data_IF_745415645831
#
_entry.id   IF_745415645831
#
_cell.length_a   1.000
_cell.length_b   1.000
_cell.length_c   1.000
_cell.angle_alpha   90.00
_cell.angle_beta   90.00
_cell.angle_gamma   90.00
#
_symmetry.space_group_name_H-M   'P 1'
#
loop_
_entity.id
_entity.type
_entity.pdbx_description
1 polymer ?
#
# COMPACT_ATOMS: atom_id res chain seq x y z
N UNK A 1 20.71 -9.36 10.23
CA UNK A 1 21.08 -9.89 8.99
C UNK A 1 20.08 -10.74 8.28
N UNK A 2 19.26 -11.36 8.45
CA UNK A 2 18.54 -12.47 8.19
C UNK A 2 17.34 -11.34 7.32
N UNK A 3 16.71 -10.74 8.39
CA UNK A 3 15.69 -9.47 7.91
C UNK A 3 16.29 -8.22 6.71
N UNK A 4 17.55 -7.86 6.80
CA UNK A 4 18.57 -7.25 5.78
C UNK A 4 18.33 -7.90 4.48
N UNK A 5 18.66 -8.92 4.51
CA UNK A 5 18.76 -9.39 3.38
C UNK A 5 17.50 -9.59 2.54
N UNK A 6 16.55 -10.02 3.55
CA UNK A 6 15.13 -10.23 2.76
C UNK A 6 14.34 -8.48 2.66
N UNK A 7 14.68 -8.08 3.35
CA UNK A 7 14.45 -6.68 3.13
C UNK A 7 15.28 -5.95 1.38
N UNK A 8 16.32 -6.40 1.27
CA UNK A 8 16.95 -5.52 -0.01
C UNK A 8 16.13 -6.52 -1.22
N UNK A 9 16.08 -8.01 -1.15
CA UNK A 9 15.12 -8.54 -1.80
C UNK A 9 13.96 -7.73 -2.17
N UNK A 10 13.32 -7.54 -0.95
CA UNK A 10 11.86 -6.27 -1.32
C UNK A 10 12.15 -5.41 -1.99
N UNK A 11 13.35 -4.71 -1.37
CA UNK A 11 13.74 -3.43 -2.54
C UNK A 11 13.72 -3.68 -3.54
N UNK A 12 14.36 -4.99 -3.83
CA UNK A 12 14.43 -5.11 -5.50
C UNK A 12 13.90 -5.77 -6.36
N UNK A 13 12.39 -6.48 -5.84
CA UNK A 13 11.55 -6.79 -5.83
C UNK A 13 10.10 -5.58 -6.28
N UNK A 14 9.51 -5.55 -7.51
CA UNK A 14 7.87 -5.12 -7.27
C UNK A 14 6.88 -5.66 -5.89
N UNK A 15 6.51 -5.35 -5.10
CA UNK A 15 5.69 -5.12 -3.99
C UNK A 15 4.39 -5.31 -4.74
N UNK A 16 3.24 -6.19 -4.25
CA UNK A 16 1.81 -5.98 -4.50
C UNK A 16 1.04 -5.14 -3.55
N UNK A 17 1.82 -5.91 -2.05
CA UNK A 17 0.45 -5.45 -0.83
C UNK A 17 1.28 -6.19 0.35
N UNK A 18 0.64 -5.88 1.49
CA UNK A 18 1.13 -6.18 2.50
C UNK A 18 -0.14 -6.27 3.07
N UNK A 19 -0.34 -6.92 3.55
CA UNK A 19 -1.38 -7.37 4.33
C UNK A 19 -1.76 -8.29 6.08
N UNK A 20 -2.79 -7.72 6.50
CA UNK A 20 -2.86 -8.78 8.05
C UNK A 20 -3.05 -9.95 7.64
N UNK A 21 -2.20 -11.01 8.00
CA UNK A 21 -1.98 -12.42 7.83
C UNK A 21 -1.78 -13.08 8.91
N UNK A 22 -2.96 -14.13 9.43
CA UNK A 22 -2.66 -14.58 10.83
C UNK A 22 -2.24 -16.05 10.96
N UNK A 23 -1.40 -17.17 11.07
CA UNK A 23 -1.39 -18.20 11.11
C UNK A 23 -0.68 -18.79 12.34
N UNK A 24 -0.81 -18.07 13.34
CA UNK A 24 -0.11 -18.53 15.08
C UNK A 24 0.96 -18.41 14.96
N UNK A 25 1.86 -18.31 14.11
CA UNK A 25 3.48 -17.94 14.43
C UNK A 25 3.53 -16.16 13.66
N UNK A 26 2.85 -15.89 11.95
CA UNK A 26 3.05 -14.54 11.35
C UNK A 26 1.93 -13.61 11.83
N UNK A 27 2.47 -12.63 11.36
CA UNK A 27 0.52 -11.56 11.84
C UNK A 27 0.48 -11.09 10.66
N UNK A 28 1.79 -11.05 9.41
CA UNK A 28 1.50 -10.36 7.91
C UNK A 28 1.81 -11.25 6.79
N UNK A 29 1.71 -10.72 5.92
CA UNK A 29 2.02 -11.39 4.42
C UNK A 29 2.39 -10.36 3.12
N UNK A 30 3.62 -9.79 2.77
CA UNK A 30 4.00 -10.15 2.22
C UNK A 30 3.52 -10.34 0.46
N UNK A 31 3.14 -9.63 -0.54
CA UNK A 31 2.99 -10.24 -2.01
C UNK A 31 3.67 -9.76 -2.90
N UNK A 32 4.51 -10.29 -3.42
CA UNK A 32 5.50 -9.76 -4.37
C UNK A 32 5.03 -10.27 -6.44
N UNK A 33 5.55 -9.72 -7.04
CA UNK A 33 4.42 -10.48 -8.12
C UNK A 33 5.56 -11.62 -8.66
N UNK A 34 6.67 -12.26 -7.29
CA UNK A 34 7.11 -13.24 -8.25
C UNK A 34 7.05 -14.40 -6.63
N UNK A 35 6.99 -13.66 -5.34
CA UNK A 35 6.47 -14.76 -4.51
C UNK A 35 5.86 -14.21 -2.96
N UNK A 36 5.38 -14.69 -2.02
CA UNK A 36 4.54 -14.34 -1.30
C UNK A 36 5.62 -14.67 0.46
N UNK A 37 5.48 -13.79 1.00
CA UNK A 37 6.32 -13.84 2.22
C UNK A 37 5.46 -13.72 3.49
N UNK A 38 5.38 -14.80 4.79
CA UNK A 38 5.15 -14.15 5.75
C UNK A 38 5.88 -13.53 6.86
N UNK A 39 5.52 -12.47 7.99
CA UNK A 39 6.08 -12.21 8.68
C UNK A 39 5.71 -11.90 9.82
N UNK A 40 6.56 -12.05 11.01
CA UNK A 40 5.91 -11.89 12.38
C UNK A 40 5.61 -10.64 13.00
N UNK A 41 5.75 -9.40 12.28
CA UNK A 41 5.31 -8.37 12.43
C UNK A 41 4.02 -7.75 11.84
N UNK A 42 3.28 -7.31 12.38
CA UNK A 42 2.07 -6.46 12.06
C UNK A 42 2.32 -6.04 10.21
N UNK A 43 1.31 -5.81 9.59
CA UNK A 43 1.04 -5.19 8.80
C UNK A 43 1.39 -3.76 8.70
N UNK A 44 1.17 -3.23 9.45
CA UNK A 44 1.48 -2.13 9.35
C UNK A 44 3.00 -1.42 10.19
N UNK A 45 3.27 -2.19 10.70
CA UNK A 45 5.05 -2.09 11.36
C UNK A 45 5.74 -2.54 9.96
N UNK A 46 5.11 -3.70 9.06
CA UNK A 46 5.98 -4.07 7.98
C UNK A 46 6.17 -3.21 6.96
N UNK A 47 4.92 -2.28 6.80
CA UNK A 47 5.08 -0.88 5.66
C UNK A 47 5.81 -0.20 6.38
N UNK A 48 5.97 0.27 7.71
CA UNK A 48 6.31 1.54 8.05
C UNK A 48 8.26 1.08 7.91
N UNK A 49 8.77 -0.38 7.95
CA UNK A 49 9.75 -1.00 7.51
C UNK A 49 10.32 -0.63 6.25
N UNK A 50 9.32 -0.60 5.39
CA UNK A 50 9.09 -0.62 4.20
C UNK A 50 9.49 0.82 3.44
N UNK A 51 8.52 1.51 4.10
CA UNK A 51 9.24 3.14 4.05
C UNK A 51 10.15 3.66 4.53
N UNK A 52 11.07 2.81 5.38
CA UNK A 52 12.03 2.92 6.00
C UNK A 52 13.14 3.26 5.61
N UNK A 53 13.15 1.86 4.29
CA UNK A 53 14.00 1.64 3.36
C UNK A 53 14.57 2.21 2.63
N UNK A 54 13.56 3.45 2.38
CA UNK A 54 13.28 4.91 1.59
C UNK A 54 13.38 6.12 2.17
N UNK A 55 14.03 6.09 3.49
CA UNK A 55 14.21 7.37 4.15
C UNK A 55 13.30 8.20 5.23
N UNK A 56 12.66 7.29 5.09
CA UNK A 56 10.89 8.32 6.21
C UNK A 56 10.18 7.14 6.67
N UNK A 57 9.43 7.27 7.84
CA UNK A 57 8.25 6.18 8.34
C UNK A 57 7.02 6.58 7.60
N UNK A 58 5.99 5.53 7.65
CA UNK A 58 4.86 6.09 7.23
C UNK A 58 4.04 7.05 8.12
N UNK A 59 4.04 7.62 8.87
CA UNK A 59 3.64 9.14 9.31
C UNK A 59 4.34 10.00 9.06
N UNK A 60 6.07 9.86 8.77
CA UNK A 60 6.38 10.67 7.75
C UNK A 60 6.00 11.42 6.59
N UNK A 61 5.39 10.02 5.66
CA UNK A 61 4.91 9.89 4.34
C UNK A 61 3.32 10.34 4.22
N UNK A 62 2.86 10.36 5.74
CA UNK A 62 1.56 10.76 5.23
C UNK A 62 1.16 12.11 5.77
N UNK A 63 1.88 12.71 6.90
CA UNK A 63 2.40 14.34 6.85
C UNK A 63 2.81 15.10 5.48
N UNK A 64 3.56 14.26 4.66
CA UNK A 64 3.96 14.52 3.41
C UNK A 64 3.07 14.85 2.58
N UNK A 65 2.01 13.90 2.52
CA UNK A 65 0.91 14.23 1.68
C UNK A 65 0.13 15.09 2.47
N UNK A 66 -0.36 15.39 3.66
CA UNK A 66 -1.28 15.82 4.05
C UNK A 66 -0.77 17.42 3.82
N UNK A 67 0.11 17.76 4.13
CA UNK A 67 0.77 19.37 3.61
C UNK A 67 0.53 19.56 2.16
N UNK A 68 0.56 18.78 1.12
CA UNK A 68 0.71 18.94 -0.69
C UNK A 68 -0.22 18.75 -0.77
N UNK A 69 -1.16 17.35 -0.43
CA UNK A 69 -2.73 17.12 -1.47
C UNK A 69 -3.75 17.93 -0.03
N UNK A 70 -3.59 17.99 1.18
CA UNK A 70 -4.89 18.01 2.12
C UNK A 70 -5.47 16.71 2.30
N UNK A 71 -4.87 15.94 1.95
CA UNK A 71 -5.70 14.59 1.93
C UNK A 71 -5.72 14.56 3.97
N UNK A 72 -7.25 14.05 4.37
CA UNK A 72 -6.73 13.86 6.25
C UNK A 72 -7.25 12.95 6.69
N UNK A 73 -8.24 11.61 5.66
CA UNK A 73 -8.79 10.67 6.13
C UNK A 73 -7.86 9.42 5.18
N UNK A 74 -7.22 8.06 5.31
CA UNK A 74 -7.04 7.02 5.10
C UNK A 74 -5.60 7.56 3.55
N UNK A 75 -5.25 8.36 3.87
CA UNK A 75 -3.80 8.95 3.84
C UNK A 75 -3.68 8.25 2.95
N UNK A 76 -3.11 7.87 1.39
CA UNK A 76 -2.25 7.63 0.47
C UNK A 76 -0.60 7.82 0.63
N UNK A 77 0.24 7.55 0.74
CA UNK A 77 2.01 7.72 0.54
C UNK A 77 2.44 7.58 -0.30
N UNK A 78 3.47 8.29 -0.28
CA UNK A 78 4.80 7.93 -1.52
C UNK A 78 5.66 7.17 -0.89
N UNK A 79 6.11 5.68 -1.38
CA UNK A 79 6.91 5.28 -1.24
C UNK A 79 8.02 5.36 -1.73
N UNK A 80 8.34 4.86 -2.80
CA UNK A 80 9.51 5.13 -3.80
C UNK A 80 8.92 6.04 -4.57
N UNK A 81 10.31 6.78 -5.34
CA UNK A 81 9.53 7.81 -6.67
C UNK A 81 8.62 7.30 -7.72
N UNK A 82 8.53 5.76 -8.13
CA UNK A 82 7.50 5.14 -8.44
C UNK A 82 6.79 4.40 -7.60
N UNK A 83 6.49 4.20 -6.52
CA UNK A 83 5.65 3.39 -6.21
C UNK A 83 4.67 4.44 -4.91
N UNK A 84 3.00 4.05 -5.41
CA UNK A 84 2.88 5.39 -3.53
C UNK A 84 1.73 4.07 -3.58
N UNK A 85 1.17 4.25 -2.26
CA UNK A 85 0.80 3.18 -1.67
C UNK A 85 -0.52 3.64 -1.15
N UNK A 86 -1.65 2.94 -0.67
CA UNK A 86 -2.56 3.28 -0.37
C UNK A 86 -3.16 2.46 0.68
N UNK A 87 -4.33 2.61 2.16
CA UNK A 87 -4.68 2.08 3.37
C UNK A 87 -5.83 1.45 2.79
N UNK A 88 -6.07 -0.18 2.57
CA UNK A 88 -8.02 -0.26 3.03
C UNK A 88 -8.11 -0.60 4.13
N UNK A 89 -9.74 -1.23 3.82
CA UNK A 89 -9.90 -2.05 5.80
C UNK A 89 -9.37 -3.71 5.38
N UNK A 90 -9.65 -4.45 6.40
CA UNK A 90 -9.49 -5.39 6.11
C UNK A 90 -10.58 -6.65 7.28
N UNK A 91 -10.34 -7.61 7.04
CA UNK A 91 -11.21 -8.12 7.80
C UNK A 91 -10.94 -8.20 9.28
N UNK A 92 -9.62 -7.64 9.67
CA UNK A 92 -9.28 -7.63 11.32
C UNK A 92 -9.20 -5.85 11.94
N UNK A 93 -10.02 -5.82 13.10
CA UNK A 93 -10.25 -4.26 13.55
C UNK A 93 -9.02 -4.09 13.39
N UNK A 94 -9.10 -2.69 12.97
CA UNK A 94 -7.89 -1.66 13.38
C UNK A 94 -6.81 -2.32 12.20
N UNK A 95 -6.52 -2.92 11.64
CA UNK A 95 -5.56 -3.69 10.65
C UNK A 95 -5.94 -3.37 9.43
N UNK A 96 -4.81 -3.08 8.64
CA UNK A 96 -5.03 -1.98 6.96
C UNK A 96 -4.68 -3.22 6.19
N UNK A 97 -4.91 -3.49 4.94
CA UNK A 97 -4.35 -3.70 3.91
C UNK A 97 -3.74 -2.82 3.22
N UNK A 98 -2.60 -2.53 2.39
CA UNK A 98 -1.60 -1.88 2.15
C UNK A 98 -1.38 -2.15 0.83
N UNK A 99 -2.13 -1.49 0.01
CA UNK A 99 -2.08 -1.89 -1.75
C UNK A 99 -0.77 -0.72 -2.02
N UNK A 100 0.26 -1.24 -2.74
CA UNK A 100 1.44 -0.78 -3.20
C UNK A 100 1.49 -0.71 -4.73
N UNK A 101 0.89 -1.91 -5.54
CA UNK A 101 0.57 -2.18 -6.72
C UNK A 101 -0.92 -1.55 -7.64
N UNK A 102 -0.56 -0.27 -8.05
CA UNK A 102 -1.90 0.58 -8.36
C UNK A 102 -2.86 -0.39 -9.33
N UNK A 103 -1.89 -1.21 -10.17
CA UNK A 103 -2.12 -1.65 -11.43
C UNK A 103 -3.45 -2.98 -11.07
N UNK A 104 -4.85 -3.09 -10.71
CA UNK A 104 -5.16 -4.04 -10.37
C UNK A 104 -6.74 -4.06 -11.01
N UNK A 105 -7.67 -4.87 -11.60
CA UNK A 105 -8.57 -4.86 -11.57
C UNK A 105 -9.78 -4.99 -10.55
N UNK A 106 -11.18 -4.65 -10.77
CA UNK A 106 -11.93 -4.80 -9.46
C UNK A 106 -13.04 -5.67 -10.17
N UNK A 107 -13.59 -6.58 -9.28
CA UNK A 107 -14.86 -7.26 -9.35
C UNK A 107 -15.37 -7.06 -8.37
N UNK A 108 -16.66 -6.25 -8.76
CA UNK A 108 -17.88 -5.89 -7.69
C UNK A 108 -18.43 -7.49 -7.00
N UNK A 109 -18.12 -7.45 -5.88
CA UNK A 109 -19.42 -8.92 -5.10
C UNK A 109 -20.79 -8.62 -4.89
N UNK A 110 -20.92 -6.94 -4.50
CA UNK A 110 -21.96 -6.55 -3.41
C UNK A 110 -21.90 -4.83 -3.48
N UNK A 111 -23.13 -4.08 -3.26
CA UNK A 111 -22.56 -2.81 -3.07
C UNK A 111 -21.75 -2.39 -2.18
N UNK A 112 -21.41 -3.24 -1.28
CA UNK A 112 -20.27 -2.95 -0.30
C UNK A 112 -19.36 -4.10 -0.37
N UNK A 113 -18.88 -4.55 -0.78
CA UNK A 113 -17.80 -5.49 -0.92
C UNK A 113 -17.58 -5.61 -2.41
N UNK A 114 -15.73 -5.49 -2.57
CA UNK A 114 -15.00 -5.77 -4.00
C UNK A 114 -14.19 -6.90 -3.70
N UNK A 115 -13.68 -7.47 -5.09
CA UNK A 115 -12.36 -8.28 -5.35
C UNK A 115 -11.27 -7.57 -5.51
N UNK A 116 -10.43 -7.03 -5.76
CA UNK A 116 -9.40 -6.63 -6.30
C UNK A 116 -8.16 -7.93 -6.56
N UNK A 117 -8.02 -7.52 -8.00
CA UNK A 117 -7.55 -8.91 -8.75
C UNK A 117 -5.94 -8.58 -9.24
N UNK A 118 -5.05 -9.52 -9.54
CA UNK A 118 -3.95 -8.88 -10.03
C UNK A 118 -3.70 -10.17 -10.78
N UNK A 119 -2.99 -10.01 -12.23
CA UNK A 119 -2.19 -11.14 -12.58
C UNK A 119 -1.80 -12.04 -12.25
N UNK A 120 -1.39 -12.94 -11.75
CA UNK A 120 -0.87 -14.57 -11.29
C UNK A 120 -1.62 -14.96 -10.10
N UNK A 121 -2.85 -14.78 -10.24
CA UNK A 121 -3.74 -15.46 -9.18
C UNK A 121 -4.05 -14.75 -7.72
N UNK A 122 -3.13 -13.38 -7.42
CA UNK A 122 -3.01 -12.88 -6.13
C UNK A 122 -4.61 -11.76 -6.42
N UNK A 123 -5.70 -12.10 -5.36
CA UNK A 123 -6.46 -11.45 -4.83
C UNK A 123 -6.84 -11.15 -3.32
N UNK A 124 -8.02 -9.90 -3.71
CA UNK A 124 -8.21 -9.93 -1.84
C UNK A 124 -9.56 -9.05 -2.01
N UNK A 125 -10.20 -9.82 -0.86
CA UNK A 125 -11.54 -9.50 -0.98
C UNK A 125 -11.78 -7.91 -0.53
N UNK A 126 -12.37 -6.84 -0.71
CA UNK A 126 -12.56 -5.74 0.79
C UNK A 126 -13.74 -5.33 1.10
N UNK A 127 -14.02 -5.31 2.22
CA UNK A 127 -15.33 -4.56 2.51
C UNK A 127 -15.56 -3.44 2.05
N UNK A 128 -15.37 -2.89 1.47
CA UNK A 128 -15.91 -1.82 0.97
C UNK A 128 -16.13 -1.81 -0.67
N UNK A 129 -17.09 -0.85 -1.03
CA UNK A 129 -17.85 -0.73 -2.70
C UNK A 129 -16.45 -0.45 -3.63
N UNK A 130 -17.19 -0.88 -4.91
CA UNK A 130 -16.18 -1.02 -5.87
C UNK A 130 -15.39 0.66 -5.94
N UNK A 131 -16.47 1.79 -6.02
CA UNK A 131 -16.65 2.74 -6.29
C UNK A 131 -15.50 3.66 -5.33
N UNK A 132 -15.60 2.95 -4.32
CA UNK A 132 -14.93 3.40 -2.76
C UNK A 132 -13.70 2.95 -3.24
N UNK A 133 -13.38 1.91 -3.43
CA UNK A 133 -11.46 1.49 -3.95
C UNK A 133 -11.38 2.57 -4.50
N UNK A 134 -11.76 2.87 -6.05
CA UNK A 134 -11.52 3.26 -7.20
C UNK A 134 -11.26 5.13 -6.46
N UNK A 135 -11.44 5.66 -5.66
CA UNK A 135 -11.50 6.42 -5.60
C UNK A 135 -10.20 7.04 -4.26
N UNK A 136 -10.06 5.87 -3.63
CA UNK A 136 -8.90 6.18 -2.96
C UNK A 136 -7.19 5.52 -3.67
N UNK A 137 -7.77 4.36 -4.64
CA UNK A 137 -6.69 4.64 -5.95
C UNK A 137 -6.43 5.62 -6.67
N UNK A 138 -7.58 6.81 -7.40
CA UNK A 138 -7.15 7.73 -7.75
C UNK A 138 -6.45 8.82 -7.12
N UNK A 139 -6.73 8.61 -5.70
CA UNK A 139 -5.63 9.72 -5.01
C UNK A 139 -4.21 9.27 -4.52
N UNK A 140 -3.85 7.93 -4.49
CA UNK A 140 -2.64 7.35 -4.85
C UNK A 140 -1.79 7.78 -6.11
N UNK A 141 -2.70 7.47 -6.84
CA UNK A 141 -2.14 8.28 -8.52
C UNK A 141 -1.88 9.70 -8.60
N UNK A 142 -2.53 10.60 -7.81
CA UNK A 142 -2.57 11.71 -7.43
C UNK A 142 -1.49 11.71 -6.73
N UNK A 143 -0.95 11.69 -5.62
CA UNK A 143 0.11 11.36 -4.95
C UNK A 143 1.66 11.07 -5.63
N UNK A 144 1.15 9.70 -6.07
CA UNK A 144 2.22 9.59 -6.79
C UNK A 144 2.70 11.00 -8.32
N UNK A 145 1.98 11.44 -9.06
CA UNK A 145 1.85 12.77 -9.85
C UNK A 145 2.43 13.66 -8.93
N UNK A 146 1.80 13.65 -8.25
CA UNK A 146 2.46 15.25 -7.57
C UNK A 146 3.98 15.27 -6.68
N UNK A 147 4.15 14.21 -6.53
CA UNK A 147 5.77 14.15 -6.19
C UNK A 147 6.89 13.53 -7.00
N UNK A 148 6.17 12.94 -8.34
CA UNK A 148 7.20 12.91 -9.41
C UNK A 148 7.41 14.12 -10.79
N UNK A 149 5.93 14.61 -10.63
CA UNK A 149 5.94 16.15 -11.71
C UNK A 149 5.62 17.35 -10.68
N UNK A 150 6.89 17.82 -9.42
CA UNK A 150 6.20 18.55 -8.81
C UNK A 150 5.61 19.98 -9.69
N UNK A 151 4.77 20.62 -9.01
CA UNK A 151 4.41 21.81 -9.29
C UNK A 151 4.90 22.87 -9.14
N UNK A 152 6.38 23.32 -9.83
CA UNK A 152 7.15 24.12 -9.12
C UNK A 152 6.87 25.77 -9.36
N UNK A 153 7.87 26.73 -9.33
CA UNK A 153 7.47 28.13 -8.55
C UNK A 153 6.48 28.73 -9.81
N UNK A 154 6.91 28.42 -10.83
CA UNK A 154 6.19 28.78 -11.93
C UNK A 154 5.05 29.06 -12.08
N UNK A 155 4.41 28.08 -11.73
CA UNK A 155 2.93 27.71 -11.37
C UNK A 155 2.57 29.02 -10.26
N UNK A 156 3.26 29.96 -9.86
CA UNK A 156 2.71 31.24 -9.03
C UNK A 156 2.67 32.73 -9.78
#
# INVERSE_FOLDING_TARGET
LKYRKFWQFIKANKIIAIVPHYDGENSSMIYTHQEHFCLEEKANEAMDRFCKLYGSSIEGRKSATRDRLGYRKNVPILVTPNDAAFPLPSQYNNEEIWIIDLDFYIEELSPNKCKILYPNDVSFIIPLSKRAVLARRARALEVLRSFTYPVGPQAA
#
